data_IF_767219658766
#
_entry.id   IF_767219658766
#
_cell.length_a   1.000
_cell.length_b   1.000
_cell.length_c   1.000
_cell.angle_alpha   90.00
_cell.angle_beta   90.00
_cell.angle_gamma   90.00
#
_symmetry.space_group_name_H-M   'P 1'
#
loop_
_entity.id
_entity.type
_entity.pdbx_description
1 polymer ?
#
# COMPACT_ATOMS: atom_id res chain seq x y z
N UNK A 1 -11.31 9.30 14.25
CA UNK A 1 -10.10 8.43 14.25
C UNK A 1 -9.27 9.15 12.66
N UNK A 2 -8.26 9.16 12.88
CA UNK A 2 -7.78 10.17 11.93
C UNK A 2 -6.52 8.99 10.76
N UNK A 3 -6.71 9.47 9.59
CA UNK A 3 -5.89 7.87 8.61
C UNK A 3 -4.31 8.86 8.19
N UNK A 4 -3.66 8.12 8.20
CA UNK A 4 -2.49 8.48 7.68
C UNK A 4 -2.07 8.23 6.51
N UNK A 5 -2.04 9.00 5.12
CA UNK A 5 -1.86 8.76 3.78
C UNK A 5 -0.48 8.94 3.70
N UNK A 6 0.37 7.63 3.72
CA UNK A 6 2.08 8.02 3.28
C UNK A 6 2.54 7.73 1.77
N UNK A 7 2.68 9.17 0.87
CA UNK A 7 3.47 9.45 -0.63
C UNK A 7 4.65 9.19 -0.33
N UNK A 8 5.08 8.03 -0.84
CA UNK A 8 7.01 8.10 -0.99
C UNK A 8 6.66 8.47 -2.80
N UNK A 9 8.18 9.60 -2.34
CA UNK A 9 8.23 10.13 -3.78
C UNK A 9 9.96 10.16 -4.00
N UNK A 10 10.52 10.14 -5.42
CA UNK A 10 11.68 10.64 -5.70
C UNK A 10 11.73 10.53 -7.62
N UNK A 11 11.89 11.91 -7.69
CA UNK A 11 11.76 12.58 -9.31
C UNK A 11 10.35 11.98 -9.60
N UNK A 12 9.40 12.26 -9.41
CA UNK A 12 7.87 11.45 -9.60
C UNK A 12 7.16 13.09 -9.82
N UNK A 13 7.83 14.21 -10.92
CA UNK A 13 7.10 15.47 -10.64
C UNK A 13 5.21 15.17 -11.70
N UNK A 14 5.84 13.73 -12.66
CA UNK A 14 5.07 13.80 -13.87
C UNK A 14 3.94 12.81 -12.80
N UNK A 15 4.11 12.23 -11.89
CA UNK A 15 3.07 11.16 -11.93
C UNK A 15 2.13 11.92 -10.31
N UNK A 16 2.65 12.70 -9.93
CA UNK A 16 2.24 13.20 -8.23
C UNK A 16 1.61 13.74 -8.24
N UNK A 17 0.94 14.73 -9.11
CA UNK A 17 -0.04 15.84 -9.48
C UNK A 17 -1.49 15.12 -8.93
N UNK A 18 -1.53 13.80 -9.63
CA UNK A 18 -2.94 12.89 -9.61
C UNK A 18 -2.95 12.31 -8.50
N UNK A 19 -1.78 11.71 -7.55
CA UNK A 19 -2.04 11.11 -6.15
C UNK A 19 -2.15 12.25 -5.00
N UNK A 20 -1.72 13.27 -5.23
CA UNK A 20 -2.25 14.94 -4.23
C UNK A 20 -3.37 14.98 -4.34
N UNK A 21 -4.27 14.99 -5.80
CA UNK A 21 -5.43 16.10 -5.90
C UNK A 21 -6.26 14.41 -5.53
N UNK A 22 -6.08 13.53 -5.96
CA UNK A 22 -6.86 12.14 -5.00
C UNK A 22 -6.88 12.55 -3.64
N UNK A 23 -5.78 12.77 -2.72
CA UNK A 23 -6.03 12.61 -1.37
C UNK A 23 -6.71 14.01 -1.04
N UNK A 24 -6.18 15.17 -1.97
CA UNK A 24 -7.21 16.56 -1.32
C UNK A 24 -8.64 16.45 -1.54
N UNK A 25 -9.10 15.26 -2.27
CA UNK A 25 -10.67 14.94 -2.98
C UNK A 25 -11.16 14.31 -1.66
N UNK A 26 -10.60 14.07 -1.15
CA UNK A 26 -11.54 13.00 0.12
C UNK A 26 -12.63 14.08 0.85
N UNK A 27 -13.71 13.50 1.19
CA UNK A 27 -14.29 13.67 1.91
C UNK A 27 -14.55 13.62 3.69
N UNK A 28 -13.22 12.99 3.78
CA UNK A 28 -12.78 12.68 5.26
C UNK A 28 -11.92 13.63 5.66
N UNK A 29 -12.38 14.26 6.62
CA UNK A 29 -11.86 15.73 7.22
C UNK A 29 -10.32 14.97 7.93
N UNK A 30 -10.37 13.66 8.85
CA UNK A 30 -9.13 13.58 9.74
C UNK A 30 -7.84 12.98 9.28
N UNK A 31 -7.42 13.03 8.09
CA UNK A 31 -6.42 12.95 7.41
C UNK A 31 -4.97 13.68 7.37
N UNK A 32 -4.25 12.56 7.68
CA UNK A 32 -2.68 13.13 7.78
C UNK A 32 -2.18 12.38 6.25
N UNK A 33 -1.37 13.82 5.67
CA UNK A 33 -0.88 13.36 4.37
C UNK A 33 0.48 13.73 4.65
N UNK A 34 1.23 12.26 5.09
CA UNK A 34 2.66 13.15 5.27
C UNK A 34 3.07 12.38 3.43
N UNK A 35 4.09 13.49 2.82
CA UNK A 35 4.81 13.27 1.55
C UNK A 35 6.52 13.09 2.40
N UNK A 36 7.06 12.32 1.84
CA UNK A 36 8.49 11.58 2.18
C UNK A 36 9.29 11.35 1.04
N UNK A 37 9.54 12.09 0.43
CA UNK A 37 10.71 12.62 -0.68
C UNK A 37 12.12 12.45 -0.60
N UNK A 38 12.63 11.55 -1.66
CA UNK A 38 14.21 10.87 -1.43
C UNK A 38 15.22 11.59 -1.94
N UNK A 39 15.02 13.19 -1.48
CA UNK A 39 15.97 14.52 -2.07
C UNK A 39 15.82 14.16 -4.07
N UNK A 40 14.65 14.69 -4.24
CA UNK A 40 14.25 14.43 -5.61
C UNK A 40 14.85 16.05 -6.06
N UNK A 41 15.32 16.04 -7.69
CA UNK A 41 15.96 16.95 -8.24
C UNK A 41 15.26 17.56 -9.56
N UNK A 42 14.34 16.92 -9.50
CA UNK A 42 13.14 17.97 -10.46
C UNK A 42 11.96 18.31 -9.76
N UNK A 43 10.87 18.82 -10.53
CA UNK A 43 9.87 20.09 -10.17
C UNK A 43 9.06 19.14 -8.90
N UNK A 44 9.42 17.57 -8.21
CA UNK A 44 8.59 17.07 -7.57
C UNK A 44 8.44 17.78 -6.17
N UNK A 45 9.48 18.59 -5.54
CA UNK A 45 9.53 19.08 -4.38
C UNK A 45 8.81 20.58 -4.50
N UNK A 46 8.91 21.22 -6.06
CA UNK A 46 7.96 22.41 -5.76
C UNK A 46 6.46 22.37 -5.82
N UNK A 47 6.02 21.33 -6.97
CA UNK A 47 4.66 20.73 -6.63
C UNK A 47 3.93 19.96 -4.98
N UNK A 48 4.62 19.79 -4.59
CA UNK A 48 4.32 19.77 -2.80
C UNK A 48 4.33 21.05 -1.92
N UNK A 49 5.01 22.05 -2.21
CA UNK A 49 5.04 22.99 -1.68
C UNK A 49 3.97 24.05 -2.03
N UNK A 50 3.34 23.49 -3.46
CA UNK A 50 2.49 24.10 -4.13
C UNK A 50 1.01 23.90 -3.04
N UNK A 51 1.05 22.81 -3.19
CA UNK A 51 -0.02 21.81 -2.42
C UNK A 51 -0.05 22.26 -1.18
N UNK A 52 0.92 21.93 -0.06
CA UNK A 52 0.72 22.25 1.07
C UNK A 52 0.53 24.27 1.19
N UNK A 53 0.82 24.89 0.35
CA UNK A 53 0.14 26.50 0.76
C UNK A 53 -1.12 26.31 -0.12
N UNK A 54 -1.88 25.64 -0.95
CA UNK A 54 -3.13 25.70 -1.35
C UNK A 54 -3.87 25.03 -0.20
N UNK A 55 -3.19 24.23 0.16
CA UNK A 55 -4.21 23.47 1.38
C UNK A 55 -4.34 24.16 2.37
N UNK A 56 -3.10 25.27 3.07
CA UNK A 56 -3.54 25.74 4.56
C UNK A 56 -4.29 26.84 4.37
N UNK A 57 -5.64 26.30 5.88
CA UNK A 57 -6.42 26.70 5.68
C UNK A 57 -7.31 26.83 5.18
N UNK A 58 -7.68 25.65 3.71
CA UNK A 58 -8.53 25.51 2.69
C UNK A 58 -9.01 24.18 3.05
N UNK A 59 -7.77 23.48 3.35
CA UNK A 59 -8.22 21.93 3.52
C UNK A 59 -8.02 21.64 5.36
N UNK A 60 -9.30 20.74 5.56
CA UNK A 60 -9.30 19.82 6.96
C UNK A 60 -8.17 19.04 7.08
N UNK A 61 -7.25 18.40 6.09
CA UNK A 61 -6.17 17.46 6.09
C UNK A 61 -5.08 18.26 6.41
N UNK A 62 -4.28 17.33 7.33
CA UNK A 62 -2.83 18.33 7.63
C UNK A 62 -2.15 17.72 6.94
N UNK A 63 -1.02 18.07 6.23
CA UNK A 63 -0.11 17.89 5.04
C UNK A 63 1.12 18.59 5.83
N UNK A 64 2.58 17.24 5.43
CA UNK A 64 3.34 17.34 5.92
C UNK A 64 4.39 16.64 5.21
N UNK A 65 5.52 17.62 5.13
CA UNK A 65 6.47 16.89 4.06
C UNK A 65 7.59 16.86 4.01
N UNK A 66 8.60 15.69 4.31
CA UNK A 66 9.84 16.19 4.36
C UNK A 66 10.87 15.28 3.22
N UNK A 67 11.55 16.53 2.87
CA UNK A 67 12.74 16.02 1.50
C UNK A 67 14.10 15.41 2.33
N UNK A 68 14.82 14.64 2.23
CA UNK A 68 15.94 14.19 2.96
C UNK A 68 16.43 12.30 1.90
N UNK A 69 17.87 12.48 1.80
CA UNK A 69 18.17 11.34 1.33
C UNK A 69 17.67 10.04 1.63
N UNK A 70 17.28 9.00 1.25
CA UNK A 70 17.11 7.64 1.71
C UNK A 70 17.55 6.60 1.04
N UNK A 71 17.83 5.52 1.61
CA UNK A 71 18.40 4.20 1.63
C UNK A 71 17.15 3.47 -0.06
N UNK A 72 16.23 3.84 -0.40
CA UNK A 72 15.28 3.41 -1.54
C UNK A 72 13.88 3.63 -0.64
N UNK A 73 12.42 3.09 -1.63
CA UNK A 73 11.45 3.83 -1.24
C UNK A 73 10.97 2.72 -0.02
N UNK A 74 11.49 1.87 0.34
CA UNK A 74 11.20 1.09 1.69
C UNK A 74 11.84 1.92 2.96
N UNK A 75 12.94 2.19 3.15
CA UNK A 75 13.64 3.47 4.16
C UNK A 75 12.56 4.75 4.50
N UNK A 76 12.41 5.17 3.04
CA UNK A 76 10.95 6.18 2.96
C UNK A 76 9.85 5.60 3.72
N UNK A 77 9.19 4.62 3.11
CA UNK A 77 8.04 4.25 3.95
C UNK A 77 8.39 4.02 5.57
N UNK A 78 9.91 3.29 6.16
CA UNK A 78 9.79 3.08 7.16
C UNK A 78 9.77 4.64 8.02
N UNK A 79 10.34 5.72 7.43
CA UNK A 79 10.10 7.54 8.07
C UNK A 79 9.47 7.75 8.01
N UNK A 80 8.11 7.39 6.82
CA UNK A 80 6.64 7.54 6.91
C UNK A 80 6.12 6.87 8.05
N UNK A 81 6.50 5.59 8.10
CA UNK A 81 5.83 4.73 9.44
C UNK A 81 6.04 5.47 11.13
N UNK A 82 7.20 6.37 11.10
CA UNK A 82 7.48 6.67 12.13
C UNK A 82 6.45 8.16 12.51
N UNK A 83 7.22 8.89 10.80
CA UNK A 83 6.43 10.14 11.41
C UNK A 83 4.93 10.09 11.43
N UNK A 84 4.11 9.08 11.17
CA UNK A 84 2.99 8.66 11.30
C UNK A 84 1.99 9.21 12.51
N UNK A 85 1.14 9.98 12.70
CA UNK A 85 0.05 10.41 13.88
C UNK A 85 -1.17 9.50 14.21
N UNK A 86 -1.65 9.73 12.82
CA UNK A 86 -3.10 8.85 12.82
C UNK A 86 -3.18 7.73 13.36
N UNK A 87 -4.43 7.02 13.62
CA UNK A 87 -4.84 5.74 13.97
C UNK A 87 -4.23 4.70 13.25
N UNK A 88 -4.56 4.84 12.15
CA UNK A 88 -4.24 3.69 11.00
C UNK A 88 -3.39 4.79 9.83
N UNK A 89 -2.39 3.86 9.11
CA UNK A 89 -1.79 4.57 7.87
C UNK A 89 -1.87 3.89 6.94
N UNK A 90 -1.79 4.12 5.56
CA UNK A 90 -1.78 3.49 3.86
C UNK A 90 -0.54 4.11 3.40
N UNK A 91 -0.24 3.23 2.65
CA UNK A 91 0.62 3.54 1.87
C UNK A 91 -0.11 4.61 0.42
N UNK A 92 -0.10 5.21 -0.16
CA UNK A 92 -0.45 5.78 -1.55
C UNK A 92 0.61 6.56 -2.41
N UNK A 93 1.98 5.67 -3.01
CA UNK A 93 2.72 6.27 -3.91
C UNK A 93 2.44 7.26 -4.94
N UNK A 94 3.29 7.76 -5.29
CA UNK A 94 3.03 8.77 -6.46
C UNK A 94 2.55 8.24 -7.92
N UNK A 95 1.45 8.40 -8.19
CA UNK A 95 0.73 7.92 -9.14
C UNK A 95 -0.46 7.12 -9.27
N UNK A 96 -0.43 6.49 -8.01
CA UNK A 96 -1.29 6.02 -7.15
C UNK A 96 -2.63 7.04 -6.53
N UNK A 97 -3.82 6.52 -6.60
CA UNK A 97 -5.12 6.85 -5.96
C UNK A 97 -5.97 6.49 -5.89
N UNK A 98 -6.38 6.96 -5.00
CA UNK A 98 -7.77 6.86 -4.14
C UNK A 98 -8.55 6.36 -5.39
N UNK A 99 -9.70 5.04 -4.93
CA UNK A 99 -10.91 4.87 -6.07
C UNK A 99 -11.69 6.49 -6.34
N UNK A 100 -12.21 6.51 -5.27
CA UNK A 100 -12.93 7.91 -5.37
C UNK A 100 -13.23 8.87 -3.97
N UNK A 101 -13.71 9.70 -4.01
CA UNK A 101 -13.88 11.02 -2.77
C UNK A 101 -14.03 10.40 -1.68
N UNK A 102 -14.87 9.15 -1.66
CA UNK A 102 -15.96 8.46 -0.30
C UNK A 102 -14.30 7.17 -0.07
N UNK A 103 -13.55 7.12 -0.11
CA UNK A 103 -12.89 5.84 -0.10
C UNK A 103 -12.10 6.12 1.65
N UNK A 104 -12.22 7.03 1.93
CA UNK A 104 -11.12 7.44 3.36
C UNK A 104 -12.48 7.15 4.26
N UNK A 105 -13.28 7.47 4.06
CA UNK A 105 -15.00 7.75 4.71
C UNK A 105 -15.32 5.99 5.11
N UNK A 106 -15.32 5.12 3.46
CA UNK A 106 -15.61 4.00 3.98
C UNK A 106 -14.36 3.29 5.14
N UNK A 107 -13.36 3.62 4.85
CA UNK A 107 -12.36 2.74 5.76
C UNK A 107 -12.77 3.29 7.35
N UNK A 108 -12.99 4.32 7.20
CA UNK A 108 -13.26 4.94 8.68
C UNK A 108 -14.53 4.52 9.58
N UNK A 109 -15.51 4.65 8.56
CA UNK A 109 -16.59 3.47 8.79
C UNK A 109 -16.60 1.92 9.25
N UNK A 110 -15.65 0.76 8.43
CA UNK A 110 -14.92 -0.16 8.66
C UNK A 110 -14.57 -0.39 9.94
N UNK A 111 -13.52 0.53 10.31
CA UNK A 111 -13.33 0.49 11.64
C UNK A 111 -13.70 1.09 12.71
N UNK A 112 -14.90 1.60 12.89
CA UNK A 112 -16.08 1.53 13.36
C UNK A 112 -17.12 0.86 14.03
N UNK A 113 -17.03 -0.45 12.96
CA UNK A 113 -18.09 -1.44 13.47
C UNK A 113 -17.48 -2.10 14.45
N UNK A 114 -18.53 -3.25 14.99
CA UNK A 114 -19.00 -3.02 16.53
C UNK A 114 -17.47 -3.57 17.15
N UNK A 115 -17.24 -2.89 18.28
CA UNK A 115 -16.49 -3.68 19.67
C UNK A 115 -14.88 -3.81 19.20
N UNK A 116 -14.31 -3.77 17.83
CA UNK A 116 -13.12 -4.20 17.53
C UNK A 116 -11.98 -3.54 16.53
N UNK A 117 -11.13 -3.01 17.20
CA UNK A 117 -10.47 -2.29 17.10
C UNK A 117 -9.25 -2.53 15.90
N UNK A 118 -9.81 -2.63 14.88
CA UNK A 118 -9.20 -3.96 13.77
C UNK A 118 -7.61 -3.84 13.75
N UNK A 119 -6.92 -4.28 13.76
CA UNK A 119 -5.46 -4.18 13.20
C UNK A 119 -5.12 -3.98 11.69
N UNK A 120 -6.01 -4.08 10.88
CA UNK A 120 -5.88 -3.70 9.78
C UNK A 120 -7.59 -4.22 8.91
N UNK A 121 -7.68 -2.61 8.21
CA UNK A 121 -8.73 -2.83 7.34
C UNK A 121 -8.36 -2.74 5.91
N UNK A 122 -8.90 -3.83 5.00
CA UNK A 122 -8.46 -3.76 3.59
C UNK A 122 -9.70 -3.98 2.56
N UNK A 123 -8.87 -3.55 1.14
CA UNK A 123 -9.97 -3.67 0.12
C UNK A 123 -9.64 -4.12 -1.01
N UNK A 124 -9.82 -4.43 -1.90
CA UNK A 124 -9.43 -4.08 -3.55
C UNK A 124 -8.60 -2.91 -4.07
N UNK A 125 -8.08 -3.57 -5.60
CA UNK A 125 -7.43 -2.76 -6.14
C UNK A 125 -7.47 -2.91 -7.65
N UNK A 126 -8.10 -1.57 -8.03
CA UNK A 126 -8.00 -1.44 -9.60
C UNK A 126 -6.42 -1.20 -10.04
N UNK A 127 -6.07 -1.49 -11.38
CA UNK A 127 -4.91 -0.75 -12.22
C UNK A 127 -5.15 0.10 -13.15
N UNK A 128 -4.90 1.59 -13.31
CA UNK A 128 -5.06 2.28 -13.85
C UNK A 128 -3.57 2.39 -14.85
N UNK A 129 -3.43 3.34 -16.17
CA UNK A 129 -2.15 3.26 -16.79
C UNK A 129 -1.70 4.83 -16.47
N UNK A 130 -0.61 5.12 -17.51
CA UNK A 130 0.06 6.66 -16.95
C UNK A 130 -1.20 7.68 -17.32
N UNK A 131 -2.15 8.11 -18.06
CA UNK A 131 -2.81 8.77 -18.44
C UNK A 131 -4.41 8.92 -16.53
N UNK A 132 -4.10 7.76 -16.31
CA UNK A 132 -4.76 7.76 -14.96
C UNK A 132 -6.67 6.45 -15.30
N UNK A 133 -6.53 6.45 -16.89
CA UNK A 133 -7.78 5.32 -17.38
C UNK A 133 -7.64 4.21 -16.62
N UNK A 134 -8.38 3.77 -16.49
CA UNK A 134 -8.84 2.19 -16.19
C UNK A 134 -8.16 1.29 -17.06
N UNK A 135 -7.51 0.32 -16.60
CA UNK A 135 -7.41 -0.98 -17.23
C UNK A 135 -7.31 -1.98 -16.97
N UNK A 136 -8.14 -2.45 -15.71
CA UNK A 136 -8.49 -3.42 -15.18
C UNK A 136 -8.46 -3.61 -13.79
N UNK A 137 -9.48 -4.76 -13.46
CA UNK A 137 -9.09 -5.01 -11.75
C UNK A 137 -8.02 -5.97 -12.02
N UNK A 138 -7.10 -5.91 -10.12
CA UNK A 138 -5.92 -6.50 -10.27
C UNK A 138 -6.35 -7.71 -10.25
N UNK A 139 -5.26 -9.05 -11.13
CA UNK A 139 -5.84 -10.47 -11.21
C UNK A 139 -6.24 -11.31 -9.32
N UNK A 140 -5.52 -10.41 -8.55
CA UNK A 140 -5.50 -11.44 -7.37
C UNK A 140 -6.53 -10.57 -6.33
N UNK A 141 -7.33 -10.88 -5.95
CA UNK A 141 -8.56 -10.13 -4.98
C UNK A 141 -8.21 -10.51 -3.96
N UNK A 142 -8.66 -9.98 -2.51
CA UNK A 142 -8.89 -10.25 -1.31
C UNK A 142 -9.83 -11.54 -1.21
N UNK A 143 -9.43 -12.06 0.18
CA UNK A 143 -10.90 -13.06 0.26
C UNK A 143 -11.58 -12.50 1.37
N UNK A 144 -12.49 -13.27 1.48
CA UNK A 144 -13.49 -12.96 2.76
C UNK A 144 -12.90 -12.59 4.04
N UNK A 145 -12.02 -13.73 4.18
CA UNK A 145 -11.38 -13.73 5.54
C UNK A 145 -9.67 -14.22 5.19
N UNK A 146 -9.36 -12.82 5.24
CA UNK A 146 -7.96 -12.89 5.21
C UNK A 146 -7.17 -12.78 6.51
N UNK A 147 -6.13 -13.77 6.16
CA UNK A 147 -5.04 -14.41 7.56
C UNK A 147 -3.24 -14.19 6.82
N UNK A 148 -2.55 -14.06 7.76
CA UNK A 148 -1.29 -14.60 7.18
C UNK A 148 -1.17 -15.27 6.41
N UNK A 149 -1.62 -16.13 6.26
CA UNK A 149 -1.89 -18.15 5.74
C UNK A 149 -2.24 -17.66 4.30
N UNK A 150 -2.70 -17.04 4.32
CA UNK A 150 -3.49 -15.82 2.91
C UNK A 150 -2.57 -16.00 1.77
N UNK A 151 -1.44 -15.41 2.23
CA UNK A 151 -0.28 -14.53 1.11
C UNK A 151 0.38 -15.76 0.91
N UNK A 152 0.31 -17.07 1.18
CA UNK A 152 0.86 -18.16 0.61
C UNK A 152 0.36 -17.96 -0.92
N UNK A 153 -0.76 -17.90 -1.18
CA UNK A 153 -1.36 -17.96 -2.43
C UNK A 153 -1.20 -16.95 -3.24
N UNK A 154 -0.12 -16.05 -2.64
CA UNK A 154 0.39 -14.63 -3.28
C UNK A 154 -0.32 -13.45 -2.60
N UNK A 155 -0.28 -12.21 -2.84
CA UNK A 155 0.10 -11.05 -2.01
C UNK A 155 -1.32 -10.76 -2.71
N UNK A 156 -2.60 -11.07 -1.63
CA UNK A 156 -3.80 -10.88 -2.43
C UNK A 156 -4.46 -9.84 -2.22
N UNK A 157 -4.12 -8.83 -1.03
CA UNK A 157 -4.22 -7.55 -1.01
C UNK A 157 -2.94 -6.43 -1.36
N UNK A 158 -3.30 -5.54 -1.73
CA UNK A 158 -1.90 -4.37 -2.26
C UNK A 158 -2.06 -3.91 -1.07
N UNK A 159 -0.69 -3.45 -1.29
CA UNK A 159 -0.57 -2.36 0.19
C UNK A 159 -1.17 -1.04 0.20
N UNK A 160 -1.62 -0.71 -0.98
CA UNK A 160 -2.37 0.58 -0.83
C UNK A 160 -4.04 0.69 -0.39
N UNK A 161 -4.40 -0.42 -0.61
CA UNK A 161 -5.38 -1.29 0.01
C UNK A 161 -5.49 -1.74 1.53
N UNK A 162 -4.20 -1.50 2.09
CA UNK A 162 -4.04 -2.33 3.30
C UNK A 162 -3.79 -1.35 4.57
N UNK A 163 -4.70 -0.72 5.29
CA UNK A 163 -4.87 0.16 6.02
C UNK A 163 -4.13 -0.39 7.87
N UNK A 164 -3.22 -0.08 7.68
CA UNK A 164 -2.50 -0.77 9.15
C UNK A 164 -2.60 -0.12 10.29
N UNK A 165 -3.07 -0.65 11.27
CA UNK A 165 -2.89 0.25 12.26
C UNK A 165 -1.55 0.79 12.79
N UNK A 166 -1.42 1.88 13.32
CA UNK A 166 -0.34 2.71 13.18
C UNK A 166 0.46 2.63 14.46
N UNK A 167 0.12 1.44 15.35
CA UNK A 167 1.16 1.25 16.65
C UNK A 167 1.86 0.00 16.37
N UNK A 168 0.86 -0.65 15.76
CA UNK A 168 1.29 -1.81 14.78
C UNK A 168 2.52 -2.18 14.21
N UNK A 169 2.27 -1.23 12.98
CA UNK A 169 3.39 -0.48 11.88
C UNK A 169 4.87 0.02 12.66
N UNK A 170 4.30 1.10 13.64
CA UNK A 170 5.85 1.52 13.89
C UNK A 170 6.87 0.44 14.68
N UNK A 171 5.88 -0.60 15.51
CA UNK A 171 6.60 -1.78 16.38
C UNK A 171 7.20 -2.79 14.89
N UNK A 172 6.53 -2.90 13.76
CA UNK A 172 6.47 -3.79 12.76
C UNK A 172 7.30 -2.93 11.65
N UNK A 173 8.90 -2.61 11.41
CA UNK A 173 9.09 -1.51 9.93
C UNK A 173 9.18 -2.19 8.90
N UNK A 174 9.59 -2.10 7.87
CA UNK A 174 9.76 -2.87 6.72
C UNK A 174 11.23 -3.39 7.03
N UNK A 175 11.40 -4.60 6.07
CA UNK A 175 13.16 -4.94 6.17
C UNK A 175 13.82 -4.50 5.23
N UNK A 176 14.57 -3.82 5.60
CA UNK A 176 15.56 -3.57 4.12
C UNK A 176 16.66 -4.06 3.59
N UNK A 177 16.45 -5.42 4.22
CA UNK A 177 16.75 -6.34 3.14
C UNK A 177 16.33 -6.95 1.73
N UNK A 178 14.77 -6.89 2.05
CA UNK A 178 14.21 -6.78 0.38
C UNK A 178 14.19 -5.18 0.04
N UNK A 179 14.49 -5.05 -1.09
CA UNK A 179 14.47 -4.24 -2.25
C UNK A 179 13.24 -4.17 -3.17
N UNK A 180 12.30 -5.57 -3.54
CA UNK A 180 11.27 -5.16 -4.30
C UNK A 180 10.50 -5.95 -3.76
N UNK A 181 10.26 -6.48 -2.75
CA UNK A 181 9.18 -7.40 -1.82
C UNK A 181 9.12 -7.41 -0.18
N UNK A 182 9.35 -6.30 0.03
CA UNK A 182 9.57 -5.51 1.39
C UNK A 182 7.78 -6.07 2.04
N UNK A 183 7.22 -4.86 1.02
CA UNK A 183 5.77 -5.09 1.26
C UNK A 183 4.75 -6.13 1.44
N UNK A 184 5.50 -7.64 1.32
CA UNK A 184 4.75 -8.84 1.11
C UNK A 184 5.35 -8.99 2.67
N UNK A 185 6.66 -9.10 2.84
CA UNK A 185 7.10 -9.72 4.12
C UNK A 185 6.21 -8.26 5.55
N UNK A 186 6.19 -7.25 5.13
CA UNK A 186 5.62 -6.49 6.20
C UNK A 186 4.04 -6.94 6.48
N UNK A 187 3.33 -6.82 5.33
CA UNK A 187 1.80 -7.60 5.16
C UNK A 187 1.82 -8.86 6.02
N UNK A 188 2.63 -9.87 6.10
CA UNK A 188 2.51 -10.76 6.92
C UNK A 188 2.90 -10.88 8.12
N UNK A 189 4.01 -9.73 8.38
CA UNK A 189 4.08 -9.56 9.98
C UNK A 189 3.40 -9.01 10.50
N UNK A 190 2.93 -7.48 9.72
CA UNK A 190 1.58 -6.96 10.86
C UNK A 190 0.39 -8.04 10.82
N UNK A 191 -0.09 -8.74 9.47
CA UNK A 191 -1.06 -10.03 9.81
C UNK A 191 -0.86 -11.11 11.11
N UNK A 192 0.29 -11.39 11.29
CA UNK A 192 1.10 -12.69 12.47
C UNK A 192 0.39 -11.84 13.46
N UNK A 193 1.76 -10.69 13.70
CA UNK A 193 0.80 -9.28 14.99
C UNK A 193 -0.55 -9.75 15.26
N UNK A 194 -1.07 -9.10 14.78
CA UNK A 194 -3.00 -9.16 14.72
C UNK A 194 -3.22 -10.44 14.91
N UNK A 195 -2.98 -11.71 14.75
CA UNK A 195 -3.03 -13.05 15.13
C UNK A 195 -2.63 -13.11 16.57
N UNK A 196 -1.59 -12.90 16.73
CA UNK A 196 -1.21 -13.20 17.95
C UNK A 196 -1.95 -12.57 19.56
N UNK A 197 -2.21 -11.05 19.02
CA UNK A 197 -3.38 -10.29 19.74
C UNK A 197 -4.57 -10.76 19.66
N UNK A 198 -5.13 -11.78 18.83
CA UNK A 198 -6.91 -11.74 18.13
C UNK A 198 -7.38 -10.59 17.80
N UNK A 199 -6.35 -9.51 17.06
CA UNK A 199 -7.11 -8.66 16.27
C UNK A 199 -7.35 -8.86 14.85
N UNK A 200 -9.14 -8.27 14.89
CA UNK A 200 -9.33 -8.57 13.41
C UNK A 200 -8.88 -8.20 12.48
N UNK A 201 -9.04 -8.68 11.64
CA UNK A 201 -8.75 -7.66 9.87
C UNK A 201 -10.32 -7.78 9.29
N UNK A 202 -10.96 -6.67 8.76
CA UNK A 202 -11.57 -6.20 8.35
C UNK A 202 -12.00 -6.12 6.86
N UNK A 203 -12.58 -6.35 6.41
CA UNK A 203 -12.45 -6.48 4.95
C UNK A 203 -13.61 -5.00 4.08
N UNK A 204 -13.24 -4.02 3.43
CA UNK A 204 -14.54 -2.95 3.05
C UNK A 204 -15.72 -3.78 2.15
N UNK A 205 -15.26 -4.78 1.35
CA UNK A 205 -15.78 -5.24 0.27
C UNK A 205 -15.68 -4.32 -0.97
N UNK A 206 -14.82 -3.33 -0.65
CA UNK A 206 -14.84 -2.09 -1.70
C UNK A 206 -13.50 -2.22 -2.19
N UNK A 207 -13.21 -1.24 -3.37
CA UNK A 207 -12.18 -0.90 -4.46
C UNK A 207 -11.46 0.22 -3.79
N UNK A 208 -10.56 0.30 -2.94
CA UNK A 208 -10.33 1.31 -1.88
C UNK A 208 -8.74 1.93 -2.44
N UNK A 209 -8.26 1.46 -3.95
CA UNK A 209 -7.02 2.43 -4.69
C UNK A 209 -7.19 2.06 -6.15
N UNK A 210 -6.26 2.61 -6.73
CA UNK A 210 -6.23 2.27 -7.96
C UNK A 210 -4.59 2.29 -8.09
N UNK A 211 -3.64 1.67 -8.64
CA UNK A 211 -2.20 1.27 -8.23
C UNK A 211 -1.69 1.84 -9.77
N UNK A 212 -1.00 2.63 -10.43
CA UNK A 212 0.04 2.97 -11.67
C UNK A 212 0.33 1.41 -12.52
N UNK A 213 -0.04 1.03 -13.30
CA UNK A 213 0.87 0.00 -14.11
C UNK A 213 1.95 0.16 -14.08
N UNK A 214 3.37 -0.85 -14.18
CA UNK A 214 4.33 -0.33 -14.53
C UNK A 214 5.32 -0.29 -13.85
N UNK A 215 5.02 0.00 -12.51
CA UNK A 215 5.68 0.26 -11.31
C UNK A 215 6.89 -0.77 -11.20
N UNK A 216 7.87 -0.28 -10.27
CA UNK A 216 8.93 -0.97 -10.04
C UNK A 216 9.23 -2.53 -10.24
N UNK A 217 8.02 -3.25 -9.50
CA UNK A 217 7.75 -5.00 -9.62
C UNK A 217 7.73 -5.23 -11.00
N UNK A 218 7.29 -4.75 -11.92
CA UNK A 218 7.57 -4.99 -13.34
C UNK A 218 8.49 -4.72 -14.05
N UNK A 219 9.54 -3.85 -13.29
CA UNK A 219 10.50 -3.39 -13.84
C UNK A 219 11.63 -4.57 -13.84
N UNK A 220 11.54 -4.81 -12.30
CA UNK A 220 12.65 -5.81 -11.98
C UNK A 220 12.29 -7.24 -11.55
N UNK A 221 11.00 -7.59 -12.31
CA UNK A 221 10.57 -8.42 -12.12
C UNK A 221 10.92 -9.74 -11.84
N UNK A 222 12.23 -10.21 -12.33
CA UNK A 222 12.97 -11.20 -11.87
C UNK A 222 13.86 -11.24 -10.33
N UNK A 223 13.77 -9.97 -9.98
CA UNK A 223 14.59 -9.16 -8.96
C UNK A 223 13.05 -9.65 -7.78
N UNK A 224 12.39 -9.21 -7.91
CA UNK A 224 11.10 -9.46 -7.09
C UNK A 224 10.69 -10.21 -6.84
N UNK A 225 10.51 -11.74 -8.29
CA UNK A 225 10.16 -13.16 -7.73
C UNK A 225 10.94 -13.96 -7.09
N UNK A 226 12.85 -13.52 -7.08
CA UNK A 226 13.62 -14.10 -6.34
C UNK A 226 13.17 -14.13 -4.61
N UNK A 227 13.05 -12.57 -4.54
CA UNK A 227 12.85 -11.84 -2.94
C UNK A 227 11.29 -12.50 -2.56
N UNK A 228 10.54 -12.55 -3.14
CA UNK A 228 9.02 -12.99 -2.74
C UNK A 228 9.19 -14.14 -2.50
N UNK A 229 10.10 -15.37 -3.51
CA UNK A 229 10.25 -16.75 -3.13
C UNK A 229 10.91 -16.80 -1.38
N UNK A 230 12.02 -15.73 -1.10
CA UNK A 230 12.53 -15.99 -0.07
C UNK A 230 12.32 -15.39 1.14
N UNK A 231 11.47 -14.53 0.86
CA UNK A 231 10.00 -13.89 2.17
C UNK A 231 9.20 -15.40 2.28
N UNK A 232 8.57 -16.30 0.74
CA UNK A 232 7.61 -17.14 0.93
C UNK A 232 8.28 -17.93 1.49
N UNK A 233 9.61 -18.67 1.96
CA UNK A 233 10.59 -19.34 2.32
C UNK A 233 10.45 -19.00 4.01
N UNK A 234 10.95 -17.76 4.50
CA UNK A 234 11.07 -17.40 5.66
C UNK A 234 9.48 -17.69 6.70
N UNK A 235 8.61 -17.47 6.20
CA UNK A 235 6.83 -16.92 6.19
C UNK A 235 6.56 -18.30 6.60
N UNK A 236 6.70 -19.33 5.49
CA UNK A 236 5.45 -20.69 5.17
C UNK A 236 6.59 -21.75 4.98
N UNK A 237 8.08 -21.92 5.42
CA UNK A 237 8.85 -22.84 4.60
C UNK A 237 9.32 -23.00 3.26
N UNK A 238 10.24 -23.47 3.10
CA UNK A 238 10.83 -24.30 1.61
C UNK A 238 10.07 -24.68 0.95
N UNK A 239 9.82 -26.01 1.82
CA UNK A 239 8.75 -26.96 1.21
C UNK A 239 7.14 -26.48 0.81
N UNK A 240 6.65 -26.30 1.50
CA UNK A 240 5.36 -25.06 1.10
C UNK A 240 5.50 -24.23 0.09
N UNK A 241 6.61 -23.15 0.10
CA UNK A 241 6.75 -22.16 -0.64
C UNK A 241 7.07 -22.61 -2.22
N UNK A 242 8.07 -24.05 -2.54
CA UNK A 242 8.04 -24.85 -3.74
C UNK A 242 7.05 -25.64 -3.93
N UNK A 243 6.04 -25.78 -3.76
CA UNK A 243 4.83 -26.61 -3.99
C UNK A 243 3.90 -25.63 -4.32
N UNK A 244 3.83 -24.10 -3.98
CA UNK A 244 3.14 -22.88 -4.40
C UNK A 244 3.30 -22.49 -5.21
N UNK A 245 4.81 -22.30 -5.30
CA UNK A 245 5.79 -21.70 -6.96
C UNK A 245 5.51 -22.74 -8.03
N UNK A 246 5.43 -24.23 -7.64
CA UNK A 246 4.82 -25.00 -8.95
C UNK A 246 3.78 -24.82 -8.87
N UNK A 247 2.62 -24.84 -8.57
CA UNK A 247 1.39 -24.66 -8.51
C UNK A 247 1.02 -23.18 -9.26
N UNK A 248 1.51 -21.76 -9.07
CA UNK A 248 1.69 -20.55 -10.13
C UNK A 248 2.16 -21.05 -11.05
N UNK A 249 3.32 -21.57 -11.48
CA UNK A 249 3.77 -21.90 -12.96
C UNK A 249 2.61 -22.97 -14.01
N UNK A 250 2.23 -24.08 -13.21
CA UNK A 250 0.80 -25.02 -13.83
C UNK A 250 -0.28 -23.71 -13.88
N UNK A 251 -0.53 -23.28 -12.89
CA UNK A 251 -1.82 -21.76 -13.11
C UNK A 251 -1.49 -21.14 -13.86
N UNK A 252 0.00 -20.64 -14.43
CA UNK A 252 -0.06 -19.56 -15.61
C UNK A 252 -0.11 -20.50 -16.82
N UNK A 253 0.54 -21.67 -17.04
CA UNK A 253 0.23 -22.19 -18.57
C UNK A 253 -1.09 -22.85 -18.95
N UNK A 254 -2.21 -23.16 -18.03
CA UNK A 254 -3.60 -22.89 -18.34
C UNK A 254 -4.37 -21.51 -18.53
N UNK A 255 -3.98 -20.91 -17.63
CA UNK A 255 -4.35 -19.52 -18.20
C UNK A 255 -4.37 -18.93 -19.77
N UNK A 256 -3.02 -19.40 -20.28
CA UNK A 256 -2.35 -18.72 -21.59
C UNK A 256 -3.11 -20.08 -22.37
N UNK A 257 -3.56 -21.04 -22.21
CA UNK A 257 -4.27 -21.88 -23.16
C UNK A 257 -5.59 -21.94 -23.09
N UNK A 258 -6.30 -20.72 -22.22
CA UNK A 258 -7.85 -20.99 -22.36
C UNK A 258 -7.79 -19.34 -22.75
N UNK A 259 -6.99 -18.21 -23.35
CA UNK A 259 -6.60 -17.06 -24.34
C UNK A 259 -6.47 -17.47 -25.63
N UNK A 260 -5.92 -18.31 -26.04
CA UNK A 260 -5.67 -19.44 -27.45
C UNK A 260 -7.00 -19.50 -28.22
#
# INVERSE_FOLDING_TARGET
>A
MTITVITCTYNAAHELPRTLASVESQDYDQVEHLIIDGKSKDDTMKLVREYEEKSRGASPHQIRAVSEPDGGLYDAMNKGIQMAEGDYLVFLNAGDTFKDEHTLQRVAHAALMPDENPAVIYGDTDIIDDRGHYVGRRRLAPPEALSWKSFRHGMLVCHQAFYARTDLAKAIPYDLKYRYSADVDWCIKIMKSAASYRLPLVNTHAVLACFLDGGMTTTYHRRSLRERFSVMCHHYGVASTVVMHLWFALRGVISRRRTR
#
